data_IF_197505341606
#
_entry.id   IF_197505341606
#
_cell.length_a   1.000
_cell.length_b   1.000
_cell.length_c   1.000
_cell.angle_alpha   90.00
_cell.angle_beta   90.00
_cell.angle_gamma   90.00
#
_symmetry.space_group_name_H-M   'P 1'
#
loop_
_entity.id
_entity.type
_entity.pdbx_description
1 polymer ?
#
# COMPACT_ATOMS: atom_id res chain seq x y z
N UNK A 1 -8.08 -21.90 19.57
CA UNK A 1 -6.75 -22.54 19.07
C UNK A 1 -6.34 -22.63 20.52
N UNK A 2 -6.13 -24.34 20.86
CA UNK A 2 -5.43 -24.84 21.89
C UNK A 2 -4.04 -24.27 22.25
N UNK A 3 -3.62 -23.52 23.26
CA UNK A 3 -2.05 -22.84 23.79
C UNK A 3 -1.61 -23.86 24.19
N UNK A 4 -0.32 -24.46 23.76
CA UNK A 4 0.58 -25.49 23.76
C UNK A 4 0.74 -25.10 25.43
N UNK A 5 1.17 -26.19 25.72
CA UNK A 5 2.01 -26.27 27.43
C UNK A 5 3.14 -25.39 27.57
N UNK A 6 3.91 -25.14 26.40
CA UNK A 6 5.41 -24.44 26.29
C UNK A 6 4.99 -23.21 26.50
N UNK A 7 4.02 -23.08 25.64
CA UNK A 7 3.61 -21.29 25.27
C UNK A 7 2.90 -20.79 26.53
N UNK A 8 1.90 -21.92 27.10
CA UNK A 8 1.51 -21.36 28.07
C UNK A 8 2.33 -20.77 29.22
N UNK A 9 3.20 -21.80 29.41
CA UNK A 9 4.59 -21.61 30.28
C UNK A 9 5.44 -19.95 29.70
N UNK A 10 5.67 -19.86 28.51
CA UNK A 10 6.51 -18.86 28.25
C UNK A 10 5.93 -17.41 28.37
N UNK A 11 4.73 -17.43 27.95
CA UNK A 11 3.30 -16.57 28.67
C UNK A 11 3.40 -15.97 29.73
N UNK A 12 3.26 -16.94 30.78
CA UNK A 12 3.34 -17.20 32.31
C UNK A 12 4.80 -16.41 33.34
N UNK A 13 5.97 -16.71 32.71
CA UNK A 13 6.75 -16.16 32.89
C UNK A 13 7.17 -15.18 31.97
N UNK A 14 6.86 -14.81 30.73
CA UNK A 14 7.16 -13.35 30.10
C UNK A 14 6.22 -12.39 31.22
N UNK A 15 4.91 -12.33 31.28
CA UNK A 15 4.33 -11.69 32.16
C UNK A 15 5.10 -11.59 33.79
N UNK A 16 5.48 -12.38 34.72
CA UNK A 16 6.41 -12.30 36.19
C UNK A 16 7.29 -11.28 35.66
N UNK A 17 8.27 -11.42 34.19
CA UNK A 17 9.12 -10.56 34.08
C UNK A 17 9.05 -9.28 34.15
N UNK A 18 7.74 -8.96 33.22
CA UNK A 18 7.35 -7.39 33.02
C UNK A 18 6.69 -7.04 33.83
N UNK A 19 6.11 -7.80 34.76
CA UNK A 19 5.65 -6.78 36.13
C UNK A 19 6.43 -6.79 37.21
N UNK A 20 7.75 -7.11 36.50
CA UNK A 20 8.89 -6.94 37.63
C UNK A 20 9.21 -7.82 39.26
N UNK A 21 8.53 -9.15 38.95
CA UNK A 21 8.29 -9.87 39.79
C UNK A 21 10.03 -10.42 40.16
N UNK A 22 10.87 -10.52 38.73
CA UNK A 22 11.97 -10.91 38.33
C UNK A 22 12.83 -9.60 37.95
N UNK A 23 14.13 -8.78 38.50
CA UNK A 23 14.41 -7.86 38.37
C UNK A 23 15.64 -8.50 37.12
N UNK A 24 16.46 -7.34 36.87
CA UNK A 24 17.57 -7.09 36.16
C UNK A 24 18.53 -7.84 36.92
N UNK A 25 19.07 -8.99 35.72
CA UNK A 25 20.27 -9.82 36.44
C UNK A 25 19.84 -10.87 37.07
N UNK A 26 18.71 -10.66 37.43
CA UNK A 26 18.39 -12.36 38.51
C UNK A 26 18.55 -13.73 38.21
N UNK A 27 18.81 -14.19 38.65
CA UNK A 27 19.16 -15.93 37.85
C UNK A 27 17.85 -16.16 38.15
N UNK A 28 17.69 -16.70 36.62
CA UNK A 28 16.52 -17.75 36.53
C UNK A 28 16.60 -19.00 36.95
N UNK A 29 15.14 -19.60 37.37
CA UNK A 29 15.68 -21.36 37.33
C UNK A 29 16.29 -21.81 36.01
N UNK A 30 16.82 -23.31 36.59
CA UNK A 30 17.41 -23.66 35.34
C UNK A 30 16.32 -24.95 34.57
N UNK A 31 16.17 -25.23 33.98
CA UNK A 31 15.57 -26.35 32.72
C UNK A 31 15.08 -27.59 33.93
N UNK A 32 15.99 -27.65 34.69
CA UNK A 32 15.91 -29.00 35.43
C UNK A 32 14.88 -28.70 36.46
N UNK A 33 15.14 -27.24 37.09
CA UNK A 33 14.42 -27.07 38.79
C UNK A 33 13.46 -26.93 38.17
N UNK A 34 13.18 -26.02 36.85
CA UNK A 34 11.87 -25.74 36.67
C UNK A 34 10.74 -27.06 35.99
N UNK A 35 11.67 -27.84 35.62
CA UNK A 35 10.49 -29.06 35.33
C UNK A 35 10.19 -29.71 36.69
N UNK A 36 11.19 -29.53 37.28
CA UNK A 36 10.60 -30.62 38.58
C UNK A 36 9.48 -30.03 39.29
N UNK A 37 9.99 -28.56 39.48
CA UNK A 37 8.63 -27.90 40.22
C UNK A 37 7.35 -27.85 39.73
N UNK A 38 7.38 -27.71 37.89
CA UNK A 38 6.00 -27.98 37.84
C UNK A 38 5.46 -29.28 37.58
N UNK A 39 6.20 -30.31 37.51
CA UNK A 39 5.96 -31.87 36.88
C UNK A 39 5.31 -31.68 35.71
N UNK A 40 6.21 -31.10 34.76
CA UNK A 40 6.09 -31.21 33.17
C UNK A 40 7.56 -31.38 32.63
N UNK A 41 7.37 -31.64 31.16
CA UNK A 41 8.56 -32.41 30.22
C UNK A 41 9.64 -30.80 30.44
N UNK A 42 11.08 -31.70 30.40
CA UNK A 42 12.07 -30.88 30.44
C UNK A 42 12.19 -30.18 28.64
N UNK A 43 11.57 -30.76 27.72
CA UNK A 43 11.44 -30.50 26.49
C UNK A 43 10.44 -29.32 26.59
N UNK A 44 9.48 -29.34 27.13
CA UNK A 44 8.98 -28.17 26.89
C UNK A 44 9.12 -26.91 27.89
N UNK A 45 9.84 -26.90 28.73
CA UNK A 45 10.53 -25.91 29.51
C UNK A 45 11.64 -25.64 28.34
N UNK A 46 12.33 -26.26 27.81
CA UNK A 46 13.31 -25.87 26.83
C UNK A 46 12.39 -24.84 26.04
N UNK A 47 11.40 -25.67 25.28
CA UNK A 47 10.86 -24.47 24.36
C UNK A 47 10.20 -23.09 24.74
N UNK A 48 9.94 -23.00 26.00
CA UNK A 48 9.49 -22.08 26.41
C UNK A 48 10.75 -21.29 26.78
N UNK A 49 12.01 -21.72 27.06
CA UNK A 49 12.87 -20.82 27.37
C UNK A 49 13.93 -20.41 26.16
N UNK A 50 13.26 -20.96 25.24
CA UNK A 50 13.93 -20.73 23.48
C UNK A 50 13.12 -19.14 23.54
N UNK A 51 11.86 -19.27 23.23
CA UNK A 51 10.95 -18.55 22.80
C UNK A 51 11.44 -16.91 23.89
N UNK A 52 11.41 -17.17 25.21
CA UNK A 52 12.03 -16.40 25.98
C UNK A 52 13.56 -15.64 25.68
N UNK A 53 14.44 -16.54 25.66
CA UNK A 53 15.64 -16.51 24.85
C UNK A 53 15.43 -15.44 23.50
N UNK A 54 14.66 -15.89 22.32
CA UNK A 54 14.75 -15.15 21.26
C UNK A 54 13.79 -13.85 21.49
N UNK A 55 12.94 -13.48 21.86
CA UNK A 55 12.52 -12.52 22.26
C UNK A 55 13.16 -11.60 23.25
N UNK A 56 14.37 -11.97 23.75
CA UNK A 56 15.44 -11.47 24.66
C UNK A 56 15.36 -11.36 26.14
N UNK A 57 14.01 -11.64 26.79
CA UNK A 57 13.66 -11.61 28.23
C UNK A 57 14.83 -12.06 28.87
N UNK A 58 15.31 -12.80 28.48
CA UNK A 58 16.14 -13.65 29.49
C UNK A 58 17.67 -13.80 28.37
N UNK A 59 18.83 -14.31 28.99
CA UNK A 59 19.54 -14.31 27.85
C UNK A 59 20.89 -15.74 29.15
N UNK A 60 21.83 -16.14 28.02
CA UNK A 60 22.46 -17.51 28.84
C UNK A 60 23.71 -16.78 28.98
N UNK A 61 24.22 -16.86 30.58
CA UNK A 61 25.80 -17.28 30.65
C UNK A 61 26.42 -18.18 30.72
N UNK A 62 27.20 -18.63 30.04
CA UNK A 62 28.17 -20.35 29.94
C UNK A 62 28.14 -20.37 31.20
N UNK A 63 28.16 -21.58 31.60
CA UNK A 63 28.31 -22.71 32.87
C UNK A 63 27.64 -22.02 34.34
N UNK A 64 26.98 -20.84 34.23
CA UNK A 64 26.09 -20.28 35.14
C UNK A 64 24.70 -19.69 35.06
N UNK A 65 23.82 -19.93 33.83
CA UNK A 65 22.44 -20.75 34.13
C UNK A 65 21.66 -19.73 33.00
N UNK A 66 20.41 -19.24 33.30
CA UNK A 66 19.66 -18.14 32.43
C UNK A 66 19.53 -16.95 33.43
N UNK A 67 19.81 -15.55 33.03
CA UNK A 67 19.54 -14.04 33.92
C UNK A 67 18.48 -13.71 33.07
N UNK A 68 17.82 -12.58 33.67
CA UNK A 68 16.99 -11.83 33.00
C UNK A 68 17.34 -10.93 33.10
N UNK A 69 17.30 -10.38 31.45
CA UNK A 69 17.40 -8.93 30.48
C UNK A 69 17.40 -7.77 31.32
N UNK A 70 17.94 -6.93 31.03
CA UNK A 70 17.07 -5.35 31.39
C UNK A 70 16.69 -5.22 30.11
N UNK A 71 15.25 -4.95 30.69
CA UNK A 71 14.11 -4.68 30.19
C UNK A 71 13.91 -2.94 30.31
N UNK A 72 13.80 -2.62 29.16
CA UNK A 72 13.37 -0.90 29.22
C UNK A 72 11.67 -1.50 29.03
N UNK A 73 10.73 -1.29 30.07
CA UNK A 73 9.37 -1.37 30.40
C UNK A 73 9.26 0.43 30.32
N UNK A 74 8.48 0.71 29.02
CA UNK A 74 8.14 1.75 28.73
C UNK A 74 7.03 2.03 29.85
N UNK A 75 7.21 2.67 30.80
CA UNK A 75 6.21 3.58 31.95
C UNK A 75 5.17 3.46 31.60
N UNK A 76 4.31 2.80 31.45
CA UNK A 76 2.76 2.50 30.76
C UNK A 76 2.22 3.39 32.05
N UNK A 77 2.14 4.84 31.86
CA UNK A 77 1.63 5.88 32.90
C UNK A 77 0.99 5.93 33.39
N UNK A 78 -0.34 5.29 32.73
CA UNK A 78 -2.10 4.88 32.78
C UNK A 78 -2.31 3.64 32.29
N UNK A 79 -2.59 2.89 33.24
CA UNK A 79 -3.06 1.33 33.45
C UNK A 79 -5.23 1.76 32.89
N UNK A 80 -5.26 2.70 32.33
CA UNK A 80 -6.48 3.48 31.74
C UNK A 80 -7.31 2.63 30.60
N UNK A 81 -8.03 1.68 30.34
CA UNK A 81 -8.45 1.31 28.52
C UNK A 81 -8.15 2.42 28.16
N UNK A 82 -7.15 2.49 27.20
CA UNK A 82 -6.86 3.12 26.14
C UNK A 82 -8.32 3.22 25.27
N UNK A 83 -9.31 4.35 25.28
CA UNK A 83 -10.48 4.33 24.30
C UNK A 83 -10.35 3.88 23.01
N UNK A 84 -11.18 3.22 23.12
CA UNK A 84 -10.83 2.23 21.57
C UNK A 84 -11.20 3.47 20.46
N UNK A 85 -10.10 3.68 20.16
CA UNK A 85 -9.81 4.49 18.50
C UNK A 85 -10.49 4.42 17.47
N UNK A 86 -10.59 2.88 17.49
CA UNK A 86 -11.24 2.30 16.67
C UNK A 86 -13.00 2.15 16.88
N UNK A 87 -13.41 2.44 18.10
CA UNK A 87 -14.99 2.00 18.02
C UNK A 87 -15.94 3.37 17.58
N UNK A 88 -15.45 4.55 17.04
CA UNK A 88 -15.64 5.13 16.11
C UNK A 88 -16.63 4.79 14.68
N UNK A 89 -17.67 4.16 15.26
CA UNK A 89 -18.70 4.05 14.05
C UNK A 89 -19.06 5.20 13.13
N UNK A 90 -18.50 6.13 12.91
CA UNK A 90 -18.21 7.44 12.79
C UNK A 90 -18.00 7.44 10.87
N UNK A 91 -17.36 6.16 11.13
CA UNK A 91 -16.58 5.74 9.37
C UNK A 91 -18.16 5.09 8.77
N UNK A 92 -19.44 5.33 8.77
CA UNK A 92 -20.01 5.03 7.96
C UNK A 92 -19.83 4.80 6.48
N UNK A 93 -19.28 3.63 5.49
CA UNK A 93 -19.06 3.59 4.20
C UNK A 93 -20.14 4.17 3.50
N UNK A 94 -20.09 5.21 2.53
CA UNK A 94 -20.89 5.65 2.05
C UNK A 94 -21.36 4.23 1.28
N UNK A 95 -22.87 4.35 1.66
CA UNK A 95 -23.57 3.22 1.24
C UNK A 95 -23.23 3.00 -0.55
N UNK A 96 -22.75 2.38 -1.06
CA UNK A 96 -22.57 2.38 -2.39
C UNK A 96 -24.02 1.61 -2.92
N UNK A 97 -24.90 0.73 -2.10
CA UNK A 97 -25.69 0.27 -2.34
C UNK A 97 -26.86 1.44 -2.30
N UNK A 98 -27.05 2.32 -2.61
CA UNK A 98 -28.22 2.92 -3.14
C UNK A 98 -28.88 2.50 -4.45
N UNK A 99 -29.93 1.79 -4.57
CA UNK A 99 -30.25 1.11 -5.63
C UNK A 99 -31.12 2.36 -6.55
N UNK A 100 -29.63 3.41 -7.02
CA UNK A 100 -30.67 4.10 -7.78
C UNK A 100 -31.54 3.90 -9.06
N UNK A 101 -32.43 3.68 -9.59
CA UNK A 101 -32.94 3.69 -10.79
C UNK A 101 -32.69 4.06 -11.79
N UNK A 102 -31.96 5.46 -12.04
CA UNK A 102 -30.79 6.02 -12.53
C UNK A 102 -29.42 6.74 -12.18
N UNK A 103 -28.63 6.11 -12.38
CA UNK A 103 -27.04 6.74 -12.11
C UNK A 103 -26.89 7.54 -13.15
N UNK A 104 -26.36 8.72 -12.81
CA UNK A 104 -26.14 9.94 -14.03
C UNK A 104 -24.27 9.85 -13.37
N UNK A 105 -23.69 9.31 -13.51
CA UNK A 105 -22.48 8.95 -13.22
C UNK A 105 -21.09 8.74 -14.43
N UNK A 106 -20.90 9.72 -14.72
CA UNK A 106 -19.82 10.00 -16.06
C UNK A 106 -18.58 8.71 -15.74
N UNK A 107 -18.03 8.99 -14.25
CA UNK A 107 -16.89 8.15 -14.44
C UNK A 107 -16.91 6.70 -14.20
N UNK A 108 -18.55 5.86 -13.85
CA UNK A 108 -18.27 4.59 -14.00
C UNK A 108 -18.18 3.34 -14.74
N UNK A 109 -17.71 2.27 -14.88
CA UNK A 109 -17.77 1.72 -16.14
C UNK A 109 -18.77 0.58 -15.85
N UNK A 110 -19.11 0.71 -17.21
CA UNK A 110 -20.51 -0.30 -17.50
C UNK A 110 -20.07 -2.03 -16.65
N UNK A 111 -20.25 -2.32 -15.90
CA UNK A 111 -19.87 -3.33 -15.25
C UNK A 111 -20.68 -5.12 -16.15
N UNK A 112 -22.42 -4.34 -16.54
CA UNK A 112 -22.74 -5.31 -17.33
C UNK A 112 -22.45 -5.41 -18.72
N UNK A 113 -22.16 -4.92 -19.55
CA UNK A 113 -21.94 -4.95 -20.66
C UNK A 113 -20.04 -5.41 -20.70
N UNK A 114 -18.89 -5.27 -19.61
CA UNK A 114 -17.93 -5.53 -19.66
C UNK A 114 -17.69 -7.42 -19.80
N UNK A 115 -17.06 -7.41 -21.06
CA UNK A 115 -16.47 -9.08 -21.78
C UNK A 115 -15.62 -9.63 -21.00
N UNK A 116 -16.00 -9.75 -19.81
CA UNK A 116 -15.06 -10.44 -18.24
C UNK A 116 -15.24 -11.88 -18.89
N UNK A 117 -15.51 -12.87 -20.05
CA UNK A 117 -15.21 -14.09 -20.10
C UNK A 117 -13.49 -13.56 -21.05
N UNK A 118 -13.72 -12.94 -22.23
CA UNK A 118 -12.91 -12.27 -22.75
C UNK A 118 -11.85 -12.07 -22.31
N UNK A 119 -11.98 -11.32 -20.94
CA UNK A 119 -10.40 -10.96 -20.07
C UNK A 119 -10.03 -11.82 -19.52
N UNK A 120 -10.82 -12.95 -18.36
CA UNK A 120 -10.15 -13.66 -18.07
C UNK A 120 -9.72 -14.81 -19.05
N UNK A 121 -10.11 -15.09 -20.78
CA UNK A 121 -8.96 -16.21 -20.86
C UNK A 121 -7.73 -15.56 -21.89
N UNK A 122 -7.60 -14.20 -21.82
CA UNK A 122 -6.37 -13.26 -22.16
C UNK A 122 -5.53 -13.49 -21.13
N UNK A 123 -6.15 -12.89 -19.93
CA UNK A 123 -5.57 -13.36 -18.31
C UNK A 123 -5.00 -14.78 -18.27
N UNK A 124 -5.46 -15.51 -18.29
CA UNK A 124 -5.11 -16.72 -18.17
C UNK A 124 -3.74 -17.54 -19.22
N UNK A 125 -3.90 -17.14 -20.26
CA UNK A 125 -2.44 -17.28 -21.40
C UNK A 125 -1.82 -16.45 -20.67
N UNK A 126 -1.57 -15.04 -20.47
CA UNK A 126 -0.72 -14.09 -19.51
C UNK A 126 0.45 -14.76 -18.71
N UNK A 127 -0.42 -15.56 -18.09
CA UNK A 127 0.14 -16.08 -16.67
C UNK A 127 0.78 -17.74 -16.60
N UNK A 128 0.28 -18.40 -18.01
CA UNK A 128 1.23 -19.67 -17.97
C UNK A 128 2.74 -19.49 -17.90
N UNK A 129 2.95 -20.49 -16.89
CA UNK A 129 4.57 -20.89 -17.12
C UNK A 129 5.49 -20.73 -17.41
N UNK A 130 5.28 -20.30 -19.24
CA UNK A 130 6.32 -19.96 -20.75
C UNK A 130 6.15 -18.34 -20.33
N UNK A 131 5.56 -17.50 -19.37
CA UNK A 131 5.54 -16.34 -19.50
C UNK A 131 6.01 -15.72 -17.97
N UNK A 132 7.03 -16.43 -16.88
CA UNK A 132 7.49 -16.39 -15.69
C UNK A 132 7.86 -15.22 -15.51
N UNK A 133 9.40 -14.77 -16.57
CA UNK A 133 9.94 -13.51 -16.71
C UNK A 133 9.04 -12.32 -16.83
N UNK A 134 7.53 -12.57 -17.11
CA UNK A 134 6.95 -11.07 -16.10
C UNK A 134 6.84 -10.52 -14.97
N UNK A 135 7.04 -11.53 -14.16
CA UNK A 135 6.77 -11.69 -12.60
C UNK A 135 8.53 -10.86 -12.24
N UNK A 136 8.69 -10.12 -13.53
CA UNK A 136 9.95 -9.07 -12.67
C UNK A 136 9.83 -7.53 -12.86
N UNK A 137 10.32 -6.90 -12.30
CA UNK A 137 10.16 -5.77 -12.74
C UNK A 137 10.10 -5.27 -14.13
N UNK A 138 8.54 -4.56 -14.71
CA UNK A 138 9.05 -4.39 -16.28
C UNK A 138 9.56 -3.14 -16.44
N UNK A 139 9.42 -2.46 -17.84
CA UNK A 139 10.47 -1.35 -17.58
C UNK A 139 9.34 -0.07 -17.54
N UNK A 140 9.85 0.99 -17.07
CA UNK A 140 9.51 1.69 -16.73
C UNK A 140 8.47 2.86 -17.53
N UNK A 141 8.50 2.91 -18.62
CA UNK A 141 7.43 3.01 -19.42
C UNK A 141 6.07 1.66 -19.60
N UNK A 142 6.55 1.04 -19.20
CA UNK A 142 5.56 -0.61 -19.51
C UNK A 142 6.04 -1.10 -20.37
N UNK A 143 5.31 -2.26 -20.80
CA UNK A 143 6.00 -3.07 -21.46
C UNK A 143 5.97 -2.90 -23.32
N UNK A 144 6.91 -3.20 -23.79
CA UNK A 144 7.77 -3.00 -24.78
C UNK A 144 6.92 -3.72 -25.97
N UNK A 145 6.57 -4.78 -25.94
CA UNK A 145 5.27 -5.12 -27.37
C UNK A 145 3.92 -4.68 -26.83
N UNK A 146 3.45 -4.21 -25.48
CA UNK A 146 2.16 -3.66 -25.29
C UNK A 146 2.55 -2.08 -25.89
N UNK A 147 3.28 -1.46 -25.99
CA UNK A 147 3.46 -0.06 -26.28
C UNK A 147 3.22 -0.05 -27.95
N UNK A 148 4.33 -1.56 -28.96
CA UNK A 148 3.78 -1.63 -30.00
C UNK A 148 2.88 -1.73 -30.40
N UNK A 149 1.69 -2.42 -29.81
CA UNK A 149 0.38 -3.07 -30.58
C UNK A 149 -0.52 -2.02 -30.06
N UNK A 150 0.02 -0.86 -29.01
CA UNK A 150 -0.62 0.50 -28.62
C UNK A 150 -0.35 1.54 -29.75
N UNK A 151 0.80 1.48 -30.15
CA UNK A 151 1.12 2.56 -31.54
C UNK A 151 0.35 2.29 -32.75
N UNK A 152 0.06 1.02 -33.16
CA UNK A 152 -0.65 0.58 -33.93
C UNK A 152 -2.17 0.78 -33.84
N UNK A 153 -2.35 0.64 -32.66
CA UNK A 153 -4.14 0.40 -32.89
C UNK A 153 -4.18 2.34 -32.75
N UNK A 154 -3.47 3.10 -31.58
CA UNK A 154 -3.71 4.67 -31.96
C UNK A 154 -3.29 5.02 -33.26
N UNK A 155 -2.59 4.27 -34.44
CA UNK A 155 -2.98 4.63 -35.79
C UNK A 155 -3.73 4.55 -36.71
N UNK A 156 -4.39 3.64 -36.59
CA UNK A 156 -5.53 2.75 -36.89
C UNK A 156 -7.13 3.20 -36.46
N UNK A 157 -6.62 3.75 -35.36
CA UNK A 157 -7.93 3.92 -34.86
C UNK A 157 -8.44 5.63 -34.47
N UNK A 158 -7.27 6.41 -34.45
CA UNK A 158 -7.06 7.62 -34.62
C UNK A 158 -6.16 8.69 -35.35
N UNK A 159 -5.38 7.77 -36.35
CA UNK A 159 -4.54 8.80 -37.08
C UNK A 159 -3.01 9.16 -36.33
N UNK A 160 -3.04 8.56 -35.35
CA UNK A 160 -2.24 9.37 -34.43
C UNK A 160 -0.64 8.20 -34.55
N UNK A 161 0.36 9.02 -35.30
CA UNK A 161 1.60 8.48 -35.64
C UNK A 161 2.52 8.74 -34.86
N UNK A 162 2.96 7.59 -33.56
CA UNK A 162 4.06 7.71 -32.55
C UNK A 162 5.04 6.50 -32.86
N UNK A 163 6.21 6.21 -32.36
CA UNK A 163 7.34 5.58 -32.08
C UNK A 163 6.50 4.79 -30.49
N UNK A 164 6.91 3.66 -30.43
CA UNK A 164 6.53 3.15 -29.13
C UNK A 164 7.65 3.58 -28.15
N UNK A 165 8.95 4.22 -28.03
CA UNK A 165 9.64 4.37 -27.20
C UNK A 165 9.31 6.15 -26.66
N UNK A 166 7.85 6.58 -27.62
CA UNK A 166 7.58 7.62 -27.21
C UNK A 166 6.02 7.65 -26.23
N UNK A 167 5.82 6.61 -26.15
CA UNK A 167 4.11 6.13 -25.16
C UNK A 167 4.68 5.82 -23.86
N UNK A 168 4.44 6.32 -23.22
CA UNK A 168 4.08 5.86 -21.19
C UNK A 168 2.76 5.45 -20.81
N UNK A 169 2.99 4.32 -20.63
CA UNK A 169 1.91 3.42 -19.38
C UNK A 169 2.18 4.09 -18.38
N UNK A 170 0.71 4.35 -18.02
CA UNK A 170 0.45 4.88 -16.34
C UNK A 170 -0.95 4.07 -16.18
N UNK A 171 -0.97 4.22 -14.93
CA UNK A 171 -2.51 3.45 -14.05
C UNK A 171 -3.55 4.47 -14.29
N UNK A 172 -3.01 5.85 -14.40
CA UNK A 172 -4.25 6.71 -14.66
C UNK A 172 -3.90 8.20 -15.10
N UNK A 173 -4.82 8.52 -15.79
CA UNK A 173 -4.78 10.05 -16.54
C UNK A 173 -3.88 10.83 -15.47
N UNK A 174 -4.43 11.36 -14.49
CA UNK A 174 -3.86 11.77 -13.20
C UNK A 174 -2.31 11.79 -13.02
N UNK A 175 -1.81 10.17 -12.79
CA UNK A 175 -0.59 10.16 -12.83
C UNK A 175 0.42 10.60 -13.89
N UNK A 176 -0.14 10.43 -15.23
CA UNK A 176 0.68 10.77 -16.32
C UNK A 176 0.36 12.10 -16.26
N UNK A 177 -0.09 12.86 -16.19
CA UNK A 177 -0.37 14.39 -16.19
C UNK A 177 0.66 14.95 -15.32
N UNK A 178 0.50 14.15 -13.98
CA UNK A 178 1.28 14.84 -13.30
C UNK A 178 2.95 14.21 -13.38
N UNK A 179 3.36 13.44 -13.91
CA UNK A 179 4.51 13.28 -14.58
C UNK A 179 4.98 14.14 -15.39
N UNK A 180 3.68 14.37 -16.47
CA UNK A 180 3.98 15.54 -17.46
C UNK A 180 4.09 17.13 -17.48
N UNK A 181 3.31 17.19 -16.26
CA UNK A 181 3.74 19.08 -15.69
C UNK A 181 5.81 18.81 -14.73
N UNK A 182 5.65 17.97 -14.51
CA UNK A 182 7.16 17.34 -13.85
C UNK A 182 8.16 17.81 -14.98
N UNK A 183 7.72 17.27 -16.16
CA UNK A 183 8.58 17.46 -17.13
C UNK A 183 8.57 18.62 -17.84
N UNK A 184 7.61 19.59 -17.87
CA UNK A 184 7.65 20.69 -18.55
C UNK A 184 7.24 21.73 -17.63
N UNK A 185 8.22 21.52 -15.92
CA UNK A 185 8.22 22.09 -15.13
C UNK A 185 8.51 24.25 -15.90
N UNK A 186 8.95 24.46 -16.56
CA UNK A 186 9.70 25.75 -17.14
C UNK A 186 8.18 26.26 -17.84
N UNK A 187 7.82 24.93 -17.84
CA UNK A 187 6.56 26.10 -19.24
C UNK A 187 4.85 26.46 -18.49
N UNK A 188 4.80 27.48 -19.38
CA UNK A 188 3.23 28.30 -18.93
C UNK A 188 2.26 27.46 -19.16
N UNK A 189 1.11 27.14 -18.83
CA UNK A 189 0.12 25.80 -19.46
C UNK A 189 -1.21 27.03 -19.34
N UNK A 190 -1.95 26.53 -20.58
CA UNK A 190 -3.17 27.02 -20.96
C UNK A 190 -4.15 26.04 -21.11
N UNK A 191 -5.51 26.04 -20.28
CA UNK A 191 -6.48 25.29 -19.80
C UNK A 191 -7.66 26.08 -20.37
N UNK A 192 -8.61 24.79 -20.69
CA UNK A 192 -10.24 25.26 -21.04
C UNK A 192 -10.89 25.91 -19.84
N UNK A 193 -11.75 26.36 -19.85
CA UNK A 193 -13.00 26.86 -18.88
C UNK A 193 -14.43 26.39 -19.96
N UNK A 194 -14.81 25.39 -19.36
CA UNK A 194 -14.59 24.68 -17.64
C UNK A 194 -13.48 23.53 -18.65
N UNK A 195 -12.78 23.06 -17.77
CA UNK A 195 -11.76 22.36 -17.43
C UNK A 195 -12.21 20.91 -17.41
N UNK A 196 -11.17 19.87 -17.75
CA UNK A 196 -11.35 18.68 -17.12
C UNK A 196 -10.61 18.45 -15.55
N UNK A 197 -11.51 18.81 -14.50
CA UNK A 197 -11.11 19.00 -13.12
C UNK A 197 -9.78 17.97 -12.46
N UNK A 198 -9.60 16.63 -13.19
CA UNK A 198 -7.81 16.42 -12.50
C UNK A 198 -7.02 17.14 -12.96
N UNK A 199 -6.54 17.63 -14.46
CA UNK A 199 -5.86 18.42 -14.62
C UNK A 199 -5.68 19.85 -14.06
N UNK A 200 -7.09 20.55 -13.50
CA UNK A 200 -6.87 21.62 -12.94
C UNK A 200 -6.06 21.35 -11.50
N UNK A 201 -6.69 20.64 -10.83
CA UNK A 201 -6.45 19.84 -9.57
C UNK A 201 -5.01 19.98 -9.64
N UNK A 202 -4.26 19.06 -10.50
CA UNK A 202 -2.60 18.61 -10.50
C UNK A 202 -2.03 20.00 -10.48
N UNK A 203 -2.62 20.67 -11.27
CA UNK A 203 -2.06 21.97 -11.61
C UNK A 203 -1.93 22.93 -10.35
N UNK A 204 -3.22 23.41 -9.61
CA UNK A 204 -3.16 23.89 -8.67
C UNK A 204 -2.02 23.36 -7.11
N UNK A 205 -2.10 21.89 -7.41
CA UNK A 205 -1.42 21.33 -5.82
C UNK A 205 -0.15 21.32 -6.44
N UNK A 206 0.98 21.85 -7.86
CA UNK A 206 1.84 21.66 -7.93
C UNK A 206 2.06 23.41 -7.73
N UNK A 207 1.35 24.08 -8.03
CA UNK A 207 1.49 25.85 -7.97
C UNK A 207 2.07 26.28 -9.25
N UNK A 208 2.10 25.86 -10.21
CA UNK A 208 2.09 25.97 -11.50
C UNK A 208 1.24 27.01 -11.86
N UNK A 209 2.02 27.64 -12.88
CA UNK A 209 0.91 29.37 -13.26
C UNK A 209 0.41 28.45 -14.49
N UNK A 210 -1.18 28.83 -14.60
CA UNK A 210 -2.06 28.50 -16.02
C UNK A 210 -2.73 29.68 -15.99
N UNK A 211 -3.29 29.85 -17.44
CA UNK A 211 -4.19 30.61 -17.67
C UNK A 211 -5.39 29.81 -18.26
N UNK A 212 -6.99 29.98 -18.12
CA UNK A 212 -7.97 29.32 -18.14
C UNK A 212 -8.82 30.49 -19.39
N UNK A 213 -8.95 29.83 -20.69
CA UNK A 213 -9.69 30.22 -21.42
C UNK A 213 -11.02 29.64 -22.13
N UNK A 214 -11.93 30.87 -22.46
CA UNK A 214 -13.18 30.21 -22.45
C UNK A 214 -13.38 29.09 -24.14
N UNK A 215 -14.41 28.17 -23.85
CA UNK A 215 -14.82 26.96 -24.71
C UNK A 215 -15.95 28.06 -25.36
N UNK A 216 -16.09 28.20 -26.77
CA UNK A 216 -16.95 28.26 -27.62
C UNK A 216 -17.60 27.47 -28.53
N UNK A 217 -18.81 27.31 -29.02
CA UNK A 217 -19.29 26.33 -29.23
C UNK A 217 -18.44 25.28 -30.76
N UNK A 218 -17.21 25.99 -30.91
CA UNK A 218 -16.36 25.59 -31.90
C UNK A 218 -15.25 25.38 -31.33
N UNK A 219 -15.09 24.92 -30.03
CA UNK A 219 -13.77 24.79 -29.56
C UNK A 219 -13.12 25.51 -28.48
N UNK A 220 -11.85 26.08 -27.86
CA UNK A 220 -10.66 26.50 -27.44
C UNK A 220 -11.08 27.90 -28.21
N UNK A 221 -10.82 29.23 -27.72
CA UNK A 221 -11.13 30.15 -28.59
C UNK A 221 -9.58 30.42 -28.34
N UNK A 222 -9.14 30.41 -30.24
CA UNK A 222 -7.85 30.03 -30.28
C UNK A 222 -7.12 31.72 -30.33
N UNK A 223 -8.05 32.55 -30.43
CA UNK A 223 -7.58 34.13 -30.63
C UNK A 223 -6.83 34.97 -29.61
N UNK A 224 -7.54 33.86 -28.31
CA UNK A 224 -7.04 34.35 -27.34
C UNK A 224 -5.87 34.01 -26.59
N UNK A 225 -5.86 32.37 -26.89
CA UNK A 225 -4.36 31.40 -26.86
C UNK A 225 -3.28 31.97 -27.41
N UNK A 226 -3.38 32.64 -28.78
CA UNK A 226 -2.50 33.45 -29.34
C UNK A 226 -2.06 34.94 -28.86
N UNK A 227 -3.31 35.45 -28.13
CA UNK A 227 -2.52 36.97 -27.38
C UNK A 227 -1.48 36.37 -26.16
N UNK A 228 -2.28 35.48 -25.54
CA UNK A 228 -1.49 34.96 -24.33
C UNK A 228 0.05 34.56 -24.56
N UNK A 229 0.05 34.08 -25.68
CA UNK A 229 1.36 33.95 -26.50
C UNK A 229 2.61 35.18 -26.31
N UNK A 230 1.95 36.58 -26.79
CA UNK A 230 2.85 37.26 -26.38
C UNK A 230 3.31 37.88 -25.69
N UNK A 231 2.64 37.58 -24.14
CA UNK A 231 3.13 38.35 -23.41
C UNK A 231 4.05 37.40 -22.63
#
# INVERSE_FOLDING_TARGET
>A
MKNTLYHQLYEKLKKQIIEGQFKEGDKFYSKRQLSKHLSISQTTVEHAYQLLLDEGYIYSRPRSGYFVSEIESLTILNNQPIPSLFDDDSYKPKASDEAYDYAFNLDEIDTKHFPIELFRKYSKDLYDTNHLNQLRRGHFQGELHLRFQLAFYLFTNRGVICDPNQIIIGSSTEQLVNQLVDLLYTSTFIIEKPSYPPIKNILDKKQVEYEQIEVEDNGINVDEVIKSQKN
#
